data_IF_505027090450
#
_entry.id   IF_505027090450
#
_cell.length_a   1.000
_cell.length_b   1.000
_cell.length_c   1.000
_cell.angle_alpha   90.00
_cell.angle_beta   90.00
_cell.angle_gamma   90.00
#
_symmetry.space_group_name_H-M   'P 1'
#
loop_
_entity.id
_entity.type
_entity.pdbx_description
1 polymer ?
#
# COMPACT_ATOMS: atom_id res chain seq x y z
N UNK A 1 -43.16 -32.02 -8.29
CA UNK A 1 -43.89 -30.89 -8.13
C UNK A 1 -43.23 -29.62 -7.13
N UNK A 2 -43.63 -28.52 -8.25
CA UNK A 2 -42.41 -27.65 -8.61
C UNK A 2 -42.79 -26.72 -6.66
N UNK A 3 -41.29 -25.91 -6.33
CA UNK A 3 -41.49 -24.93 -5.47
C UNK A 3 -40.82 -23.99 -5.91
N UNK A 4 -41.57 -23.23 -5.95
CA UNK A 4 -41.42 -21.59 -6.98
C UNK A 4 -40.54 -21.07 -5.52
N UNK A 5 -39.63 -20.25 -5.42
CA UNK A 5 -38.94 -19.37 -4.58
C UNK A 5 -39.90 -17.77 -5.20
N UNK A 6 -40.07 -16.90 -4.70
CA UNK A 6 -41.10 -15.80 -5.13
C UNK A 6 -39.91 -14.66 -5.19
N UNK A 7 -39.40 -14.33 -6.67
CA UNK A 7 -38.58 -12.97 -7.00
C UNK A 7 -39.44 -11.11 -6.56
N UNK A 8 -39.30 -11.29 -5.31
CA UNK A 8 -39.82 -9.84 -5.34
C UNK A 8 -38.71 -8.58 -4.54
N UNK A 9 -37.57 -8.97 -4.53
CA UNK A 9 -36.91 -7.77 -4.06
C UNK A 9 -35.81 -6.88 -5.25
N UNK A 10 -35.87 -7.42 -6.23
CA UNK A 10 -35.03 -7.13 -7.40
C UNK A 10 -35.17 -5.59 -8.00
N UNK A 11 -36.21 -4.45 -7.95
CA UNK A 11 -36.88 -3.69 -8.68
C UNK A 11 -37.58 -2.80 -7.67
N UNK A 12 -37.15 -2.10 -6.56
CA UNK A 12 -37.60 -0.77 -5.80
C UNK A 12 -36.07 -0.05 -5.32
N UNK A 13 -35.24 0.54 -5.83
CA UNK A 13 -34.45 1.64 -6.44
C UNK A 13 -34.48 2.47 -7.71
N UNK A 14 -34.99 3.74 -7.27
CA UNK A 14 -35.48 5.19 -8.33
C UNK A 14 -36.91 5.07 -8.74
N UNK A 15 -37.45 5.17 -7.94
CA UNK A 15 -39.03 5.93 -8.18
C UNK A 15 -38.63 7.21 -6.75
N UNK A 16 -38.27 8.41 -7.02
CA UNK A 16 -38.48 9.81 -5.85
C UNK A 16 -39.86 10.18 -6.02
N UNK A 17 -40.65 10.66 -4.92
CA UNK A 17 -41.85 11.08 -4.33
C UNK A 17 -41.54 12.47 -5.36
N UNK A 18 -42.61 12.89 -6.85
CA UNK A 18 -43.08 13.94 -6.55
C UNK A 18 -44.09 14.42 -5.73
N UNK A 19 -43.29 15.68 -4.93
CA UNK A 19 -45.03 16.48 -4.01
C UNK A 19 -45.54 17.10 -4.99
N UNK A 20 -46.62 17.23 -4.84
CA UNK A 20 -47.70 17.76 -5.80
C UNK A 20 -48.44 18.41 -4.44
N UNK A 21 -48.73 20.27 -4.34
CA UNK A 21 -49.59 21.17 -3.94
C UNK A 21 -48.78 22.14 -3.75
N UNK A 22 -48.90 23.43 -4.02
CA UNK A 22 -49.95 23.67 -4.45
C UNK A 22 -49.78 26.01 -4.52
N UNK A 23 -50.68 26.23 -5.16
CA UNK A 23 -50.59 27.48 -6.17
C UNK A 23 -50.45 28.57 -5.34
N UNK A 24 -49.21 29.75 -5.94
CA UNK A 24 -49.36 31.50 -5.41
C UNK A 24 -49.02 32.03 -6.80
N UNK A 25 -49.91 32.68 -6.71
CA UNK A 25 -49.79 33.88 -7.32
C UNK A 25 -49.68 34.31 -8.36
N UNK A 26 -50.81 34.91 -9.13
CA UNK A 26 -50.48 36.02 -10.49
C UNK A 26 -50.17 37.23 -9.84
N UNK A 27 -49.21 37.59 -10.39
CA UNK A 27 -48.22 38.88 -10.26
C UNK A 27 -47.21 39.82 -11.91
N UNK A 28 -48.35 40.44 -12.69
CA UNK A 28 -47.69 41.41 -13.24
C UNK A 28 -46.51 41.06 -14.33
N UNK A 29 -47.50 40.97 -15.75
CA UNK A 29 -46.76 41.54 -16.82
C UNK A 29 -46.13 43.17 -16.36
N UNK A 30 -44.68 42.73 -16.84
CA UNK A 30 -43.96 44.02 -17.50
C UNK A 30 -43.06 43.33 -18.51
N UNK A 31 -43.94 43.68 -20.30
CA UNK A 31 -43.25 43.63 -21.39
C UNK A 31 -42.37 44.61 -21.73
N UNK A 32 -41.48 44.40 -22.13
CA UNK A 32 -40.37 45.09 -22.56
C UNK A 32 -39.82 44.79 -24.13
N UNK A 33 -40.62 45.40 -25.00
CA UNK A 33 -39.96 44.68 -26.52
C UNK A 33 -39.04 45.88 -26.73
N UNK A 34 -37.96 45.57 -27.20
CA UNK A 34 -36.84 46.74 -27.80
C UNK A 34 -36.60 45.97 -28.89
N UNK A 35 -37.27 46.35 -29.80
CA UNK A 35 -37.02 46.37 -31.42
C UNK A 35 -35.92 47.04 -32.00
N UNK A 36 -34.51 47.04 -32.15
CA UNK A 36 -33.85 47.54 -32.86
C UNK A 36 -32.23 46.44 -33.37
N UNK A 37 -32.32 46.14 -34.06
CA UNK A 37 -31.80 46.12 -35.72
C UNK A 37 -31.33 45.46 -36.50
N UNK A 38 -31.53 45.02 -37.57
CA UNK A 38 -31.27 43.69 -38.89
C UNK A 38 -30.39 44.29 -39.41
N UNK A 39 -28.91 44.19 -39.20
CA UNK A 39 -28.07 44.16 -40.30
C UNK A 39 -26.48 43.99 -40.16
N UNK A 40 -26.26 42.54 -40.79
CA UNK A 40 -25.04 42.14 -40.81
C UNK A 40 -25.21 40.70 -41.38
N UNK A 41 -25.65 40.20 -42.05
CA UNK A 41 -25.15 38.61 -42.96
C UNK A 41 -23.87 39.34 -43.72
N UNK A 42 -23.00 38.86 -43.29
CA UNK A 42 -21.64 38.24 -44.00
C UNK A 42 -20.79 36.74 -43.56
N UNK A 43 -21.46 36.82 -44.49
CA UNK A 43 -20.92 34.72 -44.35
C UNK A 43 -19.03 34.86 -44.42
N UNK A 44 -18.36 34.29 -43.16
CA UNK A 44 -17.62 33.98 -43.21
C UNK A 44 -17.72 32.36 -42.70
N UNK A 45 -17.95 31.44 -44.25
CA UNK A 45 -17.68 30.00 -44.05
C UNK A 45 -16.25 29.58 -43.61
N UNK A 46 -15.97 29.71 -42.52
CA UNK A 46 -14.26 29.07 -42.27
C UNK A 46 -15.03 28.20 -41.75
N UNK A 47 -14.40 26.90 -42.24
CA UNK A 47 -14.42 25.45 -42.02
C UNK A 47 -13.57 25.16 -40.56
N UNK A 48 -14.89 25.67 -39.85
CA UNK A 48 -14.40 25.17 -38.20
C UNK A 48 -14.02 23.36 -38.51
N UNK A 49 -13.22 23.27 -38.76
CA UNK A 49 -12.97 21.88 -38.23
C UNK A 49 -12.95 21.70 -36.74
N UNK A 50 -14.40 20.83 -36.39
CA UNK A 50 -14.37 20.33 -35.41
C UNK A 50 -13.79 19.92 -34.62
N UNK A 51 -12.31 20.65 -33.59
CA UNK A 51 -11.34 19.85 -32.63
C UNK A 51 -11.54 18.56 -32.29
N UNK A 52 -11.32 17.70 -32.30
CA UNK A 52 -11.56 16.15 -32.01
C UNK A 52 -11.70 16.71 -30.21
N UNK A 53 -13.10 16.75 -29.47
CA UNK A 53 -12.73 16.33 -28.01
C UNK A 53 -11.54 15.73 -27.35
N UNK A 54 -10.59 16.62 -26.79
CA UNK A 54 -9.75 16.00 -26.28
C UNK A 54 -10.06 15.17 -25.33
N UNK A 55 -10.99 15.09 -24.88
CA UNK A 55 -11.42 14.34 -23.79
C UNK A 55 -12.09 12.39 -24.57
N UNK A 56 -11.33 12.34 -26.22
CA UNK A 56 -11.56 11.21 -26.94
C UNK A 56 -10.68 10.73 -27.26
N UNK A 57 -9.44 11.62 -26.96
CA UNK A 57 -8.15 10.69 -27.78
C UNK A 57 -7.94 9.68 -26.85
N UNK A 58 -8.07 8.25 -27.44
CA UNK A 58 -8.14 7.17 -26.35
C UNK A 58 -6.47 6.96 -26.12
N UNK A 59 -6.82 6.71 -24.84
CA UNK A 59 -5.67 7.15 -24.20
C UNK A 59 -4.25 6.14 -24.71
N UNK A 60 -3.43 6.33 -25.23
CA UNK A 60 -2.50 5.12 -25.79
C UNK A 60 -2.70 3.84 -25.04
N UNK A 61 -2.80 2.73 -25.65
CA UNK A 61 -3.19 1.37 -25.10
C UNK A 61 -1.37 1.02 -24.71
N UNK A 62 -1.42 0.95 -23.13
CA UNK A 62 -0.23 0.64 -23.17
C UNK A 62 0.60 -0.93 -23.00
N UNK A 63 1.16 -1.23 -24.18
CA UNK A 63 1.32 -2.43 -24.94
C UNK A 63 2.80 -2.81 -23.18
N UNK A 64 2.48 -3.44 -22.22
CA UNK A 64 2.78 -4.18 -21.66
C UNK A 64 4.06 -4.87 -21.58
N UNK A 65 3.90 -5.67 -22.47
CA UNK A 65 5.11 -6.70 -22.77
C UNK A 65 6.16 -5.82 -23.64
N UNK A 66 6.17 -5.13 -24.43
CA UNK A 66 7.40 -4.25 -24.87
C UNK A 66 7.70 -3.08 -23.97
N UNK A 67 7.17 -2.88 -22.95
CA UNK A 67 7.94 -1.87 -21.69
C UNK A 67 8.58 -3.01 -20.94
N UNK A 68 7.99 -3.67 -20.68
CA UNK A 68 8.51 -4.85 -19.95
C UNK A 68 9.99 -4.96 -20.73
N UNK A 69 9.72 -5.49 -21.79
CA UNK A 69 11.00 -6.11 -22.66
C UNK A 69 11.91 -4.38 -22.55
N UNK A 70 11.80 -3.12 -22.79
CA UNK A 70 12.63 -2.28 -23.09
C UNK A 70 13.04 -1.73 -21.42
N UNK A 71 12.64 -2.09 -20.86
CA UNK A 71 13.17 -2.19 -18.88
C UNK A 71 14.28 -2.85 -18.99
N UNK A 72 14.34 -4.13 -19.61
CA UNK A 72 15.48 -4.71 -19.45
C UNK A 72 16.58 -4.71 -20.50
N UNK A 73 16.57 -4.13 -21.30
CA UNK A 73 17.73 -3.28 -22.69
C UNK A 73 18.97 -3.48 -21.60
N UNK A 74 20.06 -3.53 -22.28
CA UNK A 74 21.28 -3.29 -21.64
C UNK A 74 21.87 -2.26 -21.87
N UNK A 75 21.23 -1.08 -22.68
CA UNK A 75 21.41 0.72 -22.42
C UNK A 75 21.01 1.16 -21.42
N UNK A 76 21.55 1.49 -20.14
CA UNK A 76 21.04 2.28 -18.92
C UNK A 76 20.43 3.48 -19.88
N UNK A 77 20.73 4.05 -20.46
CA UNK A 77 19.83 5.16 -21.00
C UNK A 77 18.46 5.13 -21.78
N UNK A 78 18.55 3.66 -22.55
CA UNK A 78 17.36 3.04 -22.73
C UNK A 78 16.03 2.53 -21.75
N UNK A 79 16.92 2.27 -20.94
CA UNK A 79 15.92 1.72 -19.46
C UNK A 79 15.19 2.84 -18.80
N UNK A 80 16.45 3.79 -18.69
CA UNK A 80 15.52 4.96 -18.43
C UNK A 80 14.52 5.47 -18.60
N UNK A 81 14.73 6.09 -19.88
CA UNK A 81 13.13 6.12 -21.01
C UNK A 81 12.49 5.70 -21.16
N UNK A 82 12.54 3.82 -20.94
CA UNK A 82 11.09 3.31 -21.06
C UNK A 82 10.91 3.49 -19.40
N UNK A 83 11.33 3.66 -18.51
CA UNK A 83 10.95 3.56 -17.06
C UNK A 83 10.17 5.02 -16.35
N UNK A 84 10.55 6.11 -17.08
CA UNK A 84 10.22 7.64 -17.06
C UNK A 84 8.50 7.36 -18.43
N UNK A 85 8.58 6.52 -19.70
CA UNK A 85 7.37 6.51 -20.41
C UNK A 85 6.62 5.29 -19.55
N UNK A 86 7.02 4.51 -18.71
CA UNK A 86 5.95 3.67 -18.34
C UNK A 86 5.53 4.13 -17.32
N UNK A 87 6.37 5.00 -16.26
CA UNK A 87 5.62 5.68 -15.36
C UNK A 87 4.62 6.68 -15.93
N UNK A 88 4.90 7.62 -16.62
CA UNK A 88 4.07 8.45 -17.32
C UNK A 88 2.90 7.80 -17.79
N UNK A 89 2.32 6.94 -18.42
CA UNK A 89 1.77 6.27 -19.42
C UNK A 89 0.46 5.43 -18.26
N UNK A 90 1.55 4.77 -17.25
CA UNK A 90 0.60 4.65 -15.56
C UNK A 90 -0.37 5.76 -14.66
N UNK A 91 0.72 6.67 -14.65
CA UNK A 91 0.01 8.11 -14.65
C UNK A 91 -1.01 8.45 -15.13
N UNK A 92 -0.88 8.40 -16.68
CA UNK A 92 -2.24 8.91 -17.36
C UNK A 92 -3.40 7.71 -18.08
N UNK A 93 -3.24 6.87 -17.79
CA UNK A 93 -4.52 5.56 -17.03
C UNK A 93 -5.30 5.90 -16.32
N UNK A 94 -4.35 5.99 -15.22
CA UNK A 94 -4.79 6.32 -13.49
C UNK A 94 -5.86 7.95 -13.72
N UNK A 95 -5.27 8.71 -14.39
CA UNK A 95 -6.06 10.02 -14.78
C UNK A 95 -7.28 10.09 -15.58
N UNK A 96 -7.35 9.14 -16.46
CA UNK A 96 -7.63 9.12 -17.44
C UNK A 96 -9.36 8.39 -17.05
N UNK A 97 -9.67 7.90 -16.05
CA UNK A 97 -10.80 7.68 -15.28
C UNK A 97 -11.39 6.08 -15.54
N UNK A 98 -10.26 5.77 -16.37
CA UNK A 98 -9.78 4.31 -16.46
C UNK A 98 -9.65 3.05 -15.62
N UNK A 99 -10.49 3.69 -14.25
CA UNK A 99 -10.69 2.47 -12.92
C UNK A 99 -10.89 1.19 -13.17
N UNK A 100 -11.94 0.81 -14.31
CA UNK A 100 -12.14 -0.66 -14.25
C UNK A 100 -11.41 -1.46 -14.99
N UNK A 101 -9.99 -0.19 -15.94
CA UNK A 101 -9.25 -1.53 -16.64
C UNK A 101 -7.83 -1.50 -15.76
N UNK A 102 -7.47 -0.92 -14.68
CA UNK A 102 -6.62 -0.62 -13.90
C UNK A 102 -6.06 -1.86 -13.52
N UNK A 103 -7.04 -2.54 -12.89
CA UNK A 103 -6.47 -3.83 -11.92
C UNK A 103 -6.29 -4.92 -13.05
N UNK A 104 -6.44 -5.29 -14.33
CA UNK A 104 -6.26 -5.94 -15.05
C UNK A 104 -4.77 -5.35 -15.98
N UNK A 105 -4.75 -4.30 -15.97
CA UNK A 105 -3.19 -3.77 -16.43
C UNK A 105 -2.06 -3.94 -15.37
N UNK A 106 -2.78 -3.81 -13.86
CA UNK A 106 -1.54 -4.04 -12.99
C UNK A 106 -1.22 -5.55 -12.49
N UNK A 107 -2.52 -6.14 -13.22
CA UNK A 107 -1.98 -7.90 -13.06
C UNK A 107 -1.31 -8.38 -14.25
N UNK A 108 -1.47 -7.76 -15.34
CA UNK A 108 -0.58 -8.21 -16.84
C UNK A 108 0.94 -7.87 -16.54
N UNK A 109 1.21 -6.75 -15.87
CA UNK A 109 2.43 -6.08 -15.21
C UNK A 109 3.28 -7.23 -14.62
N UNK A 110 2.36 -7.35 -13.26
CA UNK A 110 2.97 -8.34 -12.29
C UNK A 110 3.12 -9.70 -13.16
N UNK A 111 2.39 -10.38 -13.86
CA UNK A 111 2.15 -11.34 -14.77
C UNK A 111 3.83 -11.62 -15.41
N UNK A 112 4.00 -10.10 -16.28
CA UNK A 112 4.88 -10.38 -17.35
C UNK A 112 6.30 -10.25 -16.69
N UNK A 113 6.38 -9.35 -15.86
CA UNK A 113 7.85 -9.64 -14.78
C UNK A 113 7.75 -10.77 -13.85
N UNK A 114 6.81 -11.68 -13.71
CA UNK A 114 7.09 -13.01 -13.33
C UNK A 114 7.16 -14.16 -13.97
N UNK A 115 7.24 -14.03 -15.15
CA UNK A 115 7.73 -14.09 -16.32
C UNK A 115 9.34 -15.27 -16.35
N UNK A 116 9.47 -16.52 -16.45
CA UNK A 116 10.73 -16.98 -16.74
C UNK A 116 11.48 -16.38 -18.07
N UNK A 117 12.09 -15.34 -17.93
CA UNK A 117 13.07 -14.54 -18.85
C UNK A 117 12.95 -12.81 -18.84
N UNK A 118 11.77 -12.46 -17.56
CA UNK A 118 12.34 -11.23 -17.11
C UNK A 118 13.39 -10.40 -16.80
N UNK A 119 14.25 -9.79 -16.98
CA UNK A 119 15.09 -9.54 -16.06
C UNK A 119 15.39 -8.71 -14.76
N UNK A 120 16.00 -9.03 -13.48
CA UNK A 120 16.01 -8.74 -12.38
C UNK A 120 15.72 -7.30 -12.25
N UNK A 121 16.36 -6.55 -13.15
CA UNK A 121 16.22 -4.71 -13.55
C UNK A 121 15.00 -4.59 -13.87
N UNK A 122 14.03 -4.93 -14.62
CA UNK A 122 13.12 -5.15 -15.28
C UNK A 122 11.81 -5.05 -13.92
N UNK A 123 11.74 -6.18 -13.59
CA UNK A 123 10.75 -6.53 -12.33
C UNK A 123 11.07 -6.03 -11.55
N UNK A 124 11.94 -5.08 -10.93
CA UNK A 124 12.79 -4.03 -9.92
C UNK A 124 11.91 -2.61 -10.53
N UNK A 125 11.96 -2.43 -11.45
CA UNK A 125 11.56 -1.29 -12.36
C UNK A 125 9.98 -0.87 -11.98
N UNK A 126 9.47 -2.58 -12.58
CA UNK A 126 8.10 -2.24 -12.75
C UNK A 126 7.44 -1.90 -11.37
N UNK A 127 8.02 -3.39 -10.78
CA UNK A 127 7.31 -2.77 -8.93
C UNK A 127 7.82 -1.75 -7.89
N UNK A 128 8.57 -0.90 -8.60
CA UNK A 128 8.75 0.34 -8.22
C UNK A 128 7.92 0.94 -8.70
N UNK A 129 7.47 1.33 -9.72
CA UNK A 129 6.57 2.19 -10.74
C UNK A 129 5.46 1.99 -10.34
N UNK A 130 4.73 0.56 -9.85
CA UNK A 130 3.90 -0.04 -9.51
C UNK A 130 3.32 0.40 -7.70
N UNK A 131 4.53 0.10 -7.01
CA UNK A 131 4.59 0.65 -5.61
C UNK A 131 4.36 2.30 -5.31
N UNK A 132 4.87 2.76 -6.16
CA UNK A 132 4.85 4.40 -6.10
C UNK A 132 3.32 4.93 -6.66
N UNK A 133 3.14 4.02 -7.14
CA UNK A 133 1.55 4.46 -7.77
C UNK A 133 0.49 3.95 -6.69
N UNK A 134 0.58 2.79 -6.60
CA UNK A 134 -0.04 2.61 -5.27
C UNK A 134 0.26 3.45 -4.13
N UNK A 135 1.52 3.87 -3.30
CA UNK A 135 1.54 4.84 -2.53
C UNK A 135 0.86 6.32 -2.56
N UNK A 136 1.04 7.17 -4.38
CA UNK A 136 0.16 8.47 -4.47
C UNK A 136 -1.18 8.29 -4.70
N UNK A 137 -1.92 7.00 -4.76
CA UNK A 137 -3.18 6.87 -4.83
C UNK A 137 -4.38 6.69 -4.05
N UNK A 138 -5.75 7.18 -4.45
CA UNK A 138 -6.87 6.83 -3.23
C UNK A 138 -6.87 5.17 -2.60
N UNK A 139 -7.35 5.32 -1.50
CA UNK A 139 -7.35 3.53 -0.92
C UNK A 139 -8.70 3.29 -0.41
N UNK A 140 -9.18 2.49 -0.82
CA UNK A 140 -10.60 1.45 -0.23
C UNK A 140 -10.32 1.72 1.27
N UNK A 141 -11.90 2.03 1.89
CA UNK A 141 -12.10 2.24 2.84
C UNK A 141 -13.29 1.97 3.53
N UNK A 142 -13.88 1.27 4.53
CA UNK A 142 -15.28 0.65 4.53
C UNK A 142 -16.20 1.81 5.34
N UNK A 143 -15.75 2.47 6.02
CA UNK A 143 -15.79 3.86 7.10
C UNK A 143 -16.26 3.10 8.47
N UNK A 144 -15.63 2.36 9.04
CA UNK A 144 -15.81 1.96 10.24
C UNK A 144 -15.18 2.24 11.69
N UNK A 145 -15.55 2.82 12.85
CA UNK A 145 -14.43 2.67 13.93
C UNK A 145 -14.61 1.43 14.74
N UNK A 146 -13.37 1.08 14.72
CA UNK A 146 -13.38 -0.09 15.93
C UNK A 146 -13.76 0.42 17.34
N UNK A 147 -14.36 -0.27 18.64
CA UNK A 147 -14.47 -0.50 19.76
C UNK A 147 -12.43 -0.31 20.29
N UNK A 148 -12.33 0.55 21.37
CA UNK A 148 -10.54 0.16 21.60
C UNK A 148 -10.94 -1.23 22.20
N UNK A 149 -9.95 -2.12 22.21
CA UNK A 149 -9.80 -3.37 22.20
C UNK A 149 -9.79 -3.81 23.76
N UNK A 150 -10.43 -4.43 24.28
CA UNK A 150 -10.78 -4.85 25.67
C UNK A 150 -9.28 -5.60 25.57
N UNK A 151 -8.67 -5.71 26.52
CA UNK A 151 -7.31 -6.50 27.21
C UNK A 151 -7.71 -8.21 27.09
N UNK A 152 -8.96 -9.04 27.22
CA UNK A 152 -9.46 -10.04 27.17
C UNK A 152 -10.64 -9.84 25.94
N UNK A 153 -10.64 -9.57 25.08
CA UNK A 153 -11.86 -9.29 24.18
C UNK A 153 -10.86 -10.04 22.68
N UNK A 154 -11.19 -11.22 22.40
CA UNK A 154 -10.52 -11.37 21.23
C UNK A 154 -11.73 -11.33 20.12
N UNK A 155 -12.76 -10.31 20.16
CA UNK A 155 -14.01 -9.56 19.17
C UNK A 155 -13.30 -8.54 18.79
N UNK A 156 -13.60 -8.43 16.91
CA UNK A 156 -13.45 -7.02 17.03
C UNK A 156 -14.76 -6.33 16.46
N UNK A 157 -15.33 -5.40 17.56
CA UNK A 157 -16.47 -4.69 17.74
C UNK A 157 -16.58 -3.74 16.52
N UNK A 158 -17.44 -3.51 15.84
CA UNK A 158 -17.85 -2.42 15.20
C UNK A 158 -18.46 -1.52 16.47
N UNK A 159 -17.89 -0.53 16.66
CA UNK A 159 -18.28 0.58 17.15
C UNK A 159 -19.66 1.54 16.77
N UNK A 160 -18.68 2.02 15.59
CA UNK A 160 -19.36 2.97 14.56
C UNK A 160 -19.66 2.86 12.97
N UNK A 161 -20.20 2.87 12.29
CA UNK A 161 -20.55 2.94 11.21
C UNK A 161 -20.74 4.33 10.49
N UNK A 162 -19.80 4.86 9.36
CA UNK A 162 -19.56 6.46 9.38
C UNK A 162 -20.89 6.58 7.68
N UNK A 163 -21.59 7.48 7.83
CA UNK A 163 -22.63 7.45 6.56
C UNK A 163 -21.41 8.36 5.43
N UNK A 164 -22.46 8.43 4.79
CA UNK A 164 -21.21 8.80 3.71
C UNK A 164 -20.26 7.72 2.87
N UNK A 165 -20.35 6.61 3.70
CA UNK A 165 -19.37 5.41 2.99
C UNK A 165 -20.52 4.74 2.71
N UNK A 166 -20.00 3.32 1.69
CA UNK A 166 -21.23 2.40 0.71
C UNK A 166 -21.72 1.72 2.10
N UNK A 167 -20.69 1.01 3.07
CA UNK A 167 -21.36 0.41 4.35
C UNK A 167 -21.97 0.65 5.15
N UNK A 168 -22.37 2.23 5.51
CA UNK A 168 -23.22 3.05 6.19
C UNK A 168 -24.50 3.16 5.57
N UNK A 169 -24.89 3.63 4.20
CA UNK A 169 -25.46 4.03 3.57
C UNK A 169 -26.55 3.12 3.15
N UNK A 170 -25.88 2.16 2.92
CA UNK A 170 -26.90 0.66 2.26
C UNK A 170 -26.72 -0.32 3.82
N UNK A 171 -26.56 0.46 4.89
CA UNK A 171 -26.91 -0.61 6.52
C UNK A 171 -26.68 -2.21 6.47
N UNK A 172 -25.19 -2.04 5.06
CA UNK A 172 -24.95 -3.80 5.51
C UNK A 172 -24.12 -3.86 6.47
N UNK A 173 -23.52 -2.99 7.62
CA UNK A 173 -22.99 -3.43 8.35
C UNK A 173 -23.55 -2.11 9.83
N UNK A 174 -23.51 -2.54 10.91
CA UNK A 174 -24.17 -1.78 12.16
C UNK A 174 -23.27 -1.89 13.21
N UNK A 175 -23.20 -0.74 14.14
CA UNK A 175 -22.75 -1.07 15.30
C UNK A 175 -22.91 -2.32 16.00
N UNK A 176 -22.07 -3.05 16.82
CA UNK A 176 -22.32 -4.26 17.58
C UNK A 176 -21.91 -5.54 16.77
N UNK A 177 -21.93 -5.26 15.64
CA UNK A 177 -21.22 -6.57 14.85
C UNK A 177 -19.71 -6.71 14.86
N UNK A 178 -19.44 -8.18 15.12
CA UNK A 178 -18.11 -8.63 15.29
C UNK A 178 -17.59 -8.94 14.28
N UNK A 179 -16.60 -8.63 13.74
CA UNK A 179 -15.89 -8.63 12.67
C UNK A 179 -14.90 -10.02 13.11
N UNK A 180 -15.26 -11.32 11.77
CA UNK A 180 -14.68 -12.63 12.14
C UNK A 180 -13.46 -13.08 10.97
N UNK A 181 -14.03 -12.63 10.06
CA UNK A 181 -12.99 -12.93 8.50
C UNK A 181 -13.21 -11.58 7.36
N UNK A 182 -11.97 -11.40 6.62
CA UNK A 182 -11.91 -10.47 5.70
C UNK A 182 -11.56 -11.12 4.39
N UNK A 183 -12.60 -11.37 3.20
CA UNK A 183 -12.16 -12.30 2.31
C UNK A 183 -11.55 -14.07 2.47
N UNK A 184 -11.91 -14.05 3.76
CA UNK A 184 -11.47 -15.13 4.30
C UNK A 184 -10.40 -15.84 4.68
N UNK A 185 -9.60 -14.84 5.49
CA UNK A 185 -8.79 -14.35 5.85
C UNK A 185 -8.61 -13.95 7.71
N UNK A 186 -8.96 -15.14 8.86
CA UNK A 186 -9.50 -15.07 9.95
C UNK A 186 -8.65 -13.77 10.52
N UNK A 187 -9.37 -12.96 11.20
CA UNK A 187 -8.79 -12.30 11.89
C UNK A 187 -8.66 -11.88 13.18
N UNK A 188 -8.63 -13.28 13.69
CA UNK A 188 -8.65 -14.15 15.10
C UNK A 188 -7.69 -14.14 15.59
N UNK A 189 -7.02 -13.63 16.88
CA UNK A 189 -6.12 -13.70 17.07
C UNK A 189 -4.98 -13.05 17.00
N UNK A 190 -4.23 -12.24 15.97
CA UNK A 190 -3.75 -11.26 16.10
C UNK A 190 -3.50 -10.25 17.18
N UNK A 191 -2.46 -9.60 17.32
CA UNK A 191 -1.70 -8.51 18.49
C UNK A 191 -2.40 -7.47 17.76
N UNK A 192 -2.12 -7.12 16.55
CA UNK A 192 -2.38 -6.29 16.02
C UNK A 192 -3.66 -6.10 14.82
N UNK A 193 -4.77 -6.32 15.41
CA UNK A 193 -6.45 -6.66 14.57
C UNK A 193 -6.15 -5.03 13.33
N UNK A 194 -5.85 -4.60 14.18
CA UNK A 194 -6.50 -2.96 13.18
C UNK A 194 -5.39 -2.63 12.05
N UNK A 195 -4.08 -3.25 12.60
CA UNK A 195 -3.57 -3.02 11.56
C UNK A 195 -4.07 -4.99 10.03
N UNK A 196 -4.31 -5.73 10.53
CA UNK A 196 -4.59 -6.74 9.57
C UNK A 196 -5.53 -6.19 8.55
N UNK A 197 -6.55 -5.55 9.36
CA UNK A 197 -8.02 -5.10 9.01
C UNK A 197 -7.60 -4.01 7.57
N UNK A 198 -7.21 -3.08 8.54
CA UNK A 198 -6.49 -2.08 7.54
C UNK A 198 -5.77 -2.32 6.46
N UNK A 199 -5.09 -3.12 6.32
CA UNK A 199 -4.12 -3.58 5.43
C UNK A 199 -4.51 -4.65 4.44
N UNK A 200 -5.97 -5.07 4.73
CA UNK A 200 -6.95 -6.02 3.66
C UNK A 200 -7.26 -4.88 3.08
N UNK A 201 -8.04 -4.01 3.23
CA UNK A 201 -8.84 -3.00 3.09
C UNK A 201 -8.04 -1.98 2.20
N UNK A 202 -7.04 -1.37 3.10
CA UNK A 202 -6.00 -0.69 2.10
C UNK A 202 -5.22 -1.23 0.94
N UNK A 203 -4.80 -2.67 0.79
CA UNK A 203 -4.33 -2.97 -0.31
C UNK A 203 -5.49 -2.84 -1.59
N UNK A 204 -6.48 -2.38 -1.50
CA UNK A 204 -8.10 -2.27 -2.46
C UNK A 204 -7.53 -0.83 -2.95
N UNK A 205 -8.31 -0.69 -4.26
CA UNK A 205 -8.79 0.71 -4.83
C UNK A 205 -10.18 0.87 -4.25
N UNK A 206 -10.47 2.23 -3.91
CA UNK A 206 -12.03 2.75 -3.78
C UNK A 206 -13.00 1.93 -5.03
N UNK A 207 -14.48 1.98 -4.50
CA UNK A 207 -15.28 0.82 -5.48
C UNK A 207 -15.29 -0.36 -5.38
N UNK A 208 -13.92 -1.12 -5.17
CA UNK A 208 -13.82 -2.28 -5.29
C UNK A 208 -14.88 -3.09 -3.76
N UNK A 209 -15.11 -4.09 -3.91
CA UNK A 209 -15.99 -5.28 -2.99
C UNK A 209 -15.33 -5.96 -1.73
N UNK A 210 -15.43 -5.95 -1.11
CA UNK A 210 -14.84 -7.10 -0.36
C UNK A 210 -15.79 -7.74 0.69
N UNK A 211 -15.42 -9.04 1.17
CA UNK A 211 -16.32 -9.82 1.53
C UNK A 211 -16.33 -9.97 2.91
N UNK A 212 -16.91 -9.76 4.13
CA UNK A 212 -16.82 -9.35 5.29
C UNK A 212 -17.69 -10.41 6.05
N UNK A 213 -17.30 -11.67 6.57
CA UNK A 213 -17.83 -12.31 7.82
C UNK A 213 -18.01 -11.84 8.91
N UNK A 214 -19.30 -11.32 9.53
CA UNK A 214 -19.36 -10.68 11.24
C UNK A 214 -20.36 -11.69 11.65
N UNK A 215 -20.14 -11.22 13.06
CA UNK A 215 -21.11 -12.19 13.78
C UNK A 215 -21.85 -10.76 14.76
N UNK A 216 -23.62 -10.78 13.84
CA UNK A 216 -24.41 -10.02 14.26
C UNK A 216 -25.32 -10.71 15.62
N UNK A 217 -25.64 -9.98 17.03
CA UNK A 217 -26.38 -10.11 17.85
C UNK A 217 -27.62 -10.01 17.45
N UNK A 218 -28.71 -10.76 17.43
CA UNK A 218 -30.06 -10.49 16.79
C UNK A 218 -30.99 -10.14 18.23
N UNK A 219 -31.71 -9.74 18.17
CA UNK A 219 -32.37 -9.71 19.55
C UNK A 219 -33.36 -11.22 19.39
N UNK A 220 -33.66 -12.07 20.72
CA UNK A 220 -33.77 -13.36 20.84
C UNK A 220 -35.43 -13.00 20.59
N UNK A 221 -35.73 -13.39 19.72
CA UNK A 221 -37.18 -13.66 19.14
C UNK A 221 -37.50 -15.00 19.85
N UNK A 222 -36.24 -15.85 20.75
CA UNK A 222 -36.24 -16.96 20.99
C UNK A 222 -35.29 -17.57 21.89
N UNK A 223 -35.67 -18.95 22.26
CA UNK A 223 -34.59 -19.40 23.56
C UNK A 223 -33.15 -19.54 23.43
N UNK A 224 -32.60 -19.19 22.18
CA UNK A 224 -31.20 -19.14 21.88
C UNK A 224 -30.34 -17.91 22.20
N UNK A 225 -29.58 -17.95 22.20
CA UNK A 225 -28.56 -16.73 22.70
C UNK A 225 -28.34 -15.52 21.61
N UNK A 226 -29.58 -15.61 19.98
CA UNK A 226 -29.60 -14.62 19.45
C UNK A 226 -28.52 -13.91 18.46
N UNK A 227 -26.96 -15.08 18.74
CA UNK A 227 -26.64 -14.75 17.29
C UNK A 227 -26.24 -15.81 16.11
N UNK A 228 -26.55 -14.51 15.06
CA UNK A 228 -26.26 -15.20 13.85
C UNK A 228 -24.61 -14.30 12.96
N UNK A 229 -24.21 -15.66 12.06
CA UNK A 229 -23.07 -14.99 11.35
C UNK A 229 -23.90 -14.99 9.68
N UNK A 230 -22.94 -13.41 9.55
CA UNK A 230 -23.46 -13.09 8.23
C UNK A 230 -21.96 -12.90 7.52
N UNK A 231 -22.28 -13.31 6.20
CA UNK A 231 -21.04 -12.97 5.00
C UNK A 231 -21.65 -12.14 3.85
N UNK A 232 -21.06 -10.63 4.19
CA UNK A 232 -21.87 -9.45 3.45
C UNK A 232 -20.43 -9.00 2.61
N UNK A 233 -21.54 -8.39 1.25
CA UNK A 233 -20.10 -7.98 0.11
C UNK A 233 -20.30 -6.14 0.24
N UNK A 234 -18.87 -5.92 0.76
CA UNK A 234 -19.08 -4.67 0.87
C UNK A 234 -18.31 -3.50 0.17
N UNK A 235 -18.98 -2.65 -0.60
CA UNK A 235 -18.27 -1.99 -1.34
C UNK A 235 -17.34 -0.97 -0.44
N UNK A 236 -15.84 -0.43 -1.31
CA UNK A 236 -15.26 0.35 -0.36
C UNK A 236 -15.47 1.79 -0.95
N UNK A 237 -15.68 2.40 0.17
CA UNK A 237 -15.48 4.11 -0.18
C UNK A 237 -14.04 4.32 -0.53
N UNK A 238 -13.59 5.41 -0.44
CA UNK A 238 -12.06 6.50 -0.93
C UNK A 238 -12.00 6.71 1.16
N UNK A 239 -10.90 6.47 1.28
CA UNK A 239 -10.19 6.22 2.48
C UNK A 239 -9.58 7.97 2.48
N UNK A 240 -9.62 9.05 1.36
CA UNK A 240 -9.34 10.26 1.68
C UNK A 240 -10.70 10.73 2.34
N UNK A 241 -11.95 10.03 1.77
CA UNK A 241 -13.16 10.81 2.55
C UNK A 241 -13.14 10.21 4.10
N UNK A 242 -12.35 9.74 4.44
CA UNK A 242 -11.60 9.76 6.05
C UNK A 242 -10.73 10.64 6.70
N UNK A 243 -10.34 11.45 5.96
CA UNK A 243 -9.19 12.62 6.04
C UNK A 243 -10.35 13.88 6.29
N UNK A 244 -11.54 14.21 6.04
CA UNK A 244 -11.90 15.28 6.75
C UNK A 244 -11.50 15.43 7.57
N UNK A 245 -11.80 16.81 8.21
CA UNK A 245 -11.47 17.60 9.03
C UNK A 245 -11.87 17.32 10.29
N UNK A 246 -13.27 16.82 10.04
CA UNK A 246 -13.99 16.03 11.00
C UNK A 246 -13.56 14.74 11.92
N UNK A 247 -12.56 14.01 11.56
CA UNK A 247 -11.89 12.89 11.60
C UNK A 247 -10.72 13.24 12.06
N UNK A 248 -10.59 11.78 13.01
CA UNK A 248 -9.15 12.72 13.74
C UNK A 248 -7.35 12.08 12.89
N UNK A 249 -7.13 13.01 12.81
CA UNK A 249 -5.86 13.05 11.67
C UNK A 249 -5.10 11.96 12.48
N UNK A 250 -5.22 11.29 13.42
CA UNK A 250 -4.43 10.22 14.03
C UNK A 250 -4.37 9.00 13.36
N UNK A 251 -5.62 8.95 12.49
CA UNK A 251 -5.87 8.07 11.29
C UNK A 251 -4.84 7.94 10.08
N UNK A 252 -3.64 8.49 9.77
CA UNK A 252 -2.82 8.45 8.99
C UNK A 252 -2.61 7.02 8.93
N UNK A 253 -2.55 6.74 7.46
CA UNK A 253 -1.66 5.34 7.27
C UNK A 253 -0.60 5.55 7.58
N UNK A 254 0.27 4.89 7.73
CA UNK A 254 1.97 5.00 9.05
C UNK A 254 2.44 4.13 7.37
N UNK A 255 3.65 4.60 7.10
CA UNK A 255 4.66 3.97 5.74
C UNK A 255 3.90 2.38 5.89
N UNK A 256 4.90 2.20 6.99
CA UNK A 256 4.73 0.79 7.32
C UNK A 256 3.52 -0.64 6.88
N UNK A 257 2.41 0.28 7.53
CA UNK A 257 0.77 0.06 7.10
C UNK A 257 0.86 -0.12 5.40
N UNK A 258 1.23 0.77 5.11
CA UNK A 258 1.22 1.12 3.33
C UNK A 258 1.99 0.05 2.79
N UNK A 259 3.16 -0.51 3.08
CA UNK A 259 3.95 -1.19 2.63
C UNK A 259 3.20 -2.66 2.82
N UNK A 260 2.87 -2.32 3.92
CA UNK A 260 1.98 -4.19 4.75
C UNK A 260 0.74 -4.50 3.65
N UNK A 261 0.42 -3.18 2.85
CA UNK A 261 -1.23 -3.26 2.24
C UNK A 261 -0.54 -3.86 0.84
N UNK A 262 0.61 -3.13 0.24
CA UNK A 262 1.22 -3.22 -0.79
C UNK A 262 1.60 -4.74 -0.86
N UNK A 263 2.23 -5.31 -0.14
CA UNK A 263 3.03 -6.60 -0.16
C UNK A 263 1.50 -7.33 -0.83
N UNK A 264 -0.03 -7.07 0.75
CA UNK A 264 -1.22 -7.59 0.08
C UNK A 264 -1.60 -7.93 -1.36
N UNK A 265 -1.40 -6.95 -1.65
CA UNK A 265 -1.70 -6.41 -2.92
C UNK A 265 -1.25 -6.65 -3.92
N UNK A 266 -0.06 -6.82 -4.12
CA UNK A 266 1.10 -8.18 -4.55
C UNK A 266 0.89 -9.55 -4.81
N UNK A 267 0.52 -10.09 -3.60
CA UNK A 267 -0.17 -11.43 -3.30
C UNK A 267 -1.20 -11.66 -4.23
N UNK A 268 -2.58 -10.93 -3.92
CA UNK A 268 -3.81 -10.83 -5.06
C UNK A 268 -3.70 -10.66 -6.51
N UNK A 269 -2.15 -10.07 -6.74
CA UNK A 269 -2.07 -9.89 -8.07
C UNK A 269 -1.48 -11.20 -8.75
N UNK A 270 -0.54 -11.65 -7.81
CA UNK A 270 -0.14 -12.60 -8.18
C UNK A 270 -0.04 -14.33 -8.10
N UNK A 271 -1.47 -14.38 -6.95
CA UNK A 271 -2.06 -15.37 -6.62
C UNK A 271 -3.26 -15.95 -8.06
N UNK A 272 -3.23 -14.68 -8.71
CA UNK A 272 -4.94 -14.92 -8.97
C UNK A 272 -4.75 -16.35 -10.60
N UNK A 273 -3.41 -16.55 -10.85
CA UNK A 273 -2.89 -17.53 -11.65
C UNK A 273 -3.26 -18.96 -11.56
N UNK A 274 -4.00 -19.42 -10.31
CA UNK A 274 -4.01 -20.83 -10.03
C UNK A 274 -5.64 -21.46 -9.34
N UNK A 275 -6.50 -19.91 -9.26
CA UNK A 275 -7.75 -20.53 -8.30
C UNK A 275 -9.32 -19.84 -9.66
N UNK A 276 -9.30 -20.36 -10.68
CA UNK A 276 -10.47 -20.23 -10.84
C UNK A 276 -10.68 -21.55 -10.65
N UNK A 277 -11.75 -21.31 -10.00
CA UNK A 277 -13.28 -22.61 -9.63
C UNK A 277 -12.91 -23.63 -8.44
N UNK A 278 -12.78 -23.29 -7.16
CA UNK A 278 -12.90 -23.96 -6.08
C UNK A 278 -14.16 -22.94 -5.20
N UNK A 279 -15.01 -22.80 -5.66
CA UNK A 279 -16.38 -23.30 -5.03
C UNK A 279 -15.88 -23.57 -3.67
N UNK A 280 -15.95 -23.76 -2.68
CA UNK A 280 -15.28 -24.81 -1.28
C UNK A 280 -16.78 -24.70 -1.11
N UNK A 281 -17.42 -25.89 -1.25
CA UNK A 281 -17.89 -27.56 -1.03
C UNK A 281 -18.00 -27.44 0.29
N UNK A 282 -18.62 -27.18 1.25
CA UNK A 282 -18.44 -27.60 2.97
C UNK A 282 -18.99 -29.28 2.54
N UNK A 283 -17.91 -30.48 3.20
CA UNK A 283 -18.06 -31.38 3.35
C UNK A 283 -18.87 -31.51 4.61
N UNK A 284 -20.28 -31.66 4.74
CA UNK A 284 -20.94 -31.97 5.40
C UNK A 284 -20.80 -33.78 6.39
N UNK A 285 -21.08 -34.22 7.72
CA UNK A 285 -20.96 -35.46 7.86
C UNK A 285 -21.25 -36.37 7.28
N UNK A 286 -20.84 -37.72 6.70
CA UNK A 286 -21.26 -39.11 6.90
C UNK A 286 -20.61 -39.99 7.70
N UNK A 287 -20.84 -40.80 8.37
CA UNK A 287 -20.31 -41.58 9.01
C UNK A 287 -20.14 -42.92 8.34
N UNK A 288 -18.80 -43.15 8.24
CA UNK A 288 -18.88 -44.92 7.03
C UNK A 288 -17.26 -45.38 7.48
N UNK A 289 -17.58 -46.23 8.64
CA UNK A 289 -16.20 -46.55 8.44
C UNK A 289 -16.16 -48.30 7.82
N UNK A 290 -15.24 -47.98 6.86
CA UNK A 290 -14.12 -49.40 6.48
C UNK A 290 -12.67 -48.74 5.16
N UNK A 291 -11.96 -49.66 5.69
CA UNK A 291 -11.04 -50.03 4.49
C UNK A 291 -9.64 -48.80 4.21
N UNK A 292 -8.75 -48.96 4.73
CA UNK A 292 -7.44 -48.43 5.06
C UNK A 292 -7.00 -49.06 3.20
N UNK A 293 -6.60 -48.40 2.54
CA UNK A 293 -4.87 -48.88 2.28
C UNK A 293 -3.73 -47.50 2.24
N UNK A 294 -2.69 -48.25 2.23
CA UNK A 294 -1.53 -47.46 2.37
C UNK A 294 -1.13 -46.34 2.51
N UNK A 295 -0.01 -46.22 3.53
CA UNK A 295 1.04 -45.13 3.86
C UNK A 295 1.78 -45.10 2.47
N UNK A 296 2.26 -43.61 2.53
CA UNK A 296 2.96 -43.05 1.04
C UNK A 296 3.79 -42.09 3.01
N UNK A 297 5.15 -42.35 2.44
CA UNK A 297 6.07 -41.79 3.78
C UNK A 297 6.48 -40.49 3.20
N UNK A 298 6.53 -39.63 4.14
CA UNK A 298 7.00 -38.33 4.42
C UNK A 298 7.68 -38.02 4.24
N UNK A 299 8.94 -38.46 2.79
CA UNK A 299 9.80 -38.07 2.97
C UNK A 299 10.05 -37.50 1.15
N UNK A 300 9.27 -36.88 0.25
CA UNK A 300 8.91 -36.00 -1.03
C UNK A 300 9.01 -34.60 -1.01
N UNK A 301 9.07 -33.91 0.41
CA UNK A 301 9.00 -32.52 0.49
C UNK A 301 10.77 -31.89 0.69
N UNK A 302 11.37 -33.06 0.92
CA UNK A 302 13.09 -32.68 1.48
C UNK A 302 13.77 -32.05 0.06
N UNK A 303 13.52 -32.60 -1.22
CA UNK A 303 14.20 -32.79 -2.15
C UNK A 303 14.61 -31.70 -3.18
N UNK A 304 13.48 -30.32 -2.56
CA UNK A 304 13.41 -28.95 -3.31
C UNK A 304 13.71 -28.04 -2.47
N UNK A 305 14.59 -28.09 -1.42
CA UNK A 305 15.48 -27.09 -0.26
C UNK A 305 16.54 -27.31 -0.26
N UNK A 306 17.76 -28.39 -0.98
CA UNK A 306 19.03 -28.05 -1.19
C UNK A 306 19.56 -27.84 -2.37
N UNK A 307 19.79 -26.46 -3.19
CA UNK A 307 20.61 -26.27 -3.98
C UNK A 307 20.74 -24.62 -3.81
N UNK A 308 20.87 -24.38 -2.88
CA UNK A 308 20.76 -22.89 -2.63
C UNK A 308 21.26 -22.12 -1.26
N UNK A 309 22.27 -22.77 -0.61
CA UNK A 309 22.98 -22.17 0.69
C UNK A 309 24.53 -22.75 0.59
N UNK A 310 25.23 -21.44 0.21
CA UNK A 310 26.50 -21.53 0.15
C UNK A 310 26.87 -20.03 0.41
N UNK A 311 27.17 -19.36 2.02
CA UNK A 311 26.99 -18.11 2.08
C UNK A 311 28.66 -17.79 1.48
N UNK A 312 28.74 -16.70 0.08
CA UNK A 312 29.95 -16.35 0.23
C UNK A 312 30.12 -16.71 -1.13
N UNK A 313 29.65 -17.08 -1.90
CA UNK A 313 29.86 -17.45 -3.95
C UNK A 313 29.52 -15.85 -3.96
N UNK A 314 28.34 -14.62 -3.81
CA UNK A 314 28.16 -13.75 -4.50
C UNK A 314 29.05 -12.55 -4.52
N UNK A 315 30.00 -12.98 -3.45
CA UNK A 315 30.87 -11.81 -2.85
C UNK A 315 32.44 -11.56 -3.91
N UNK A 316 32.19 -12.91 -3.86
CA UNK A 316 33.89 -13.16 -4.97
C UNK A 316 33.19 -12.81 -6.45
N UNK A 317 32.21 -13.23 -6.92
CA UNK A 317 31.94 -12.82 -8.54
C UNK A 317 32.12 -11.43 -8.52
N UNK A 318 30.97 -10.77 -7.74
CA UNK A 318 31.31 -9.15 -7.64
C UNK A 318 32.63 -8.25 -7.58
N UNK A 319 33.70 -8.75 -6.86
CA UNK A 319 35.27 -7.99 -6.67
C UNK A 319 35.61 -8.80 -8.05
N UNK A 320 35.75 -9.74 -8.49
CA UNK A 320 36.04 -9.99 -9.87
C UNK A 320 35.74 -9.03 -10.64
N UNK A 321 34.17 -8.93 -10.84
CA UNK A 321 34.16 -7.73 -12.37
C UNK A 321 34.22 -6.37 -12.04
N UNK A 322 34.65 -6.02 -10.95
CA UNK A 322 35.02 -4.37 -10.64
C UNK A 322 36.29 -4.61 -11.05
N UNK A 323 37.26 -5.55 -11.44
CA UNK A 323 38.93 -5.16 -11.54
C UNK A 323 38.68 -5.51 -13.21
N UNK A 324 38.14 -5.46 -14.41
CA UNK A 324 38.41 -6.12 -15.41
C UNK A 324 37.97 -4.21 -16.01
N UNK A 325 38.70 -3.67 -15.87
CA UNK A 325 39.10 -2.27 -17.08
C UNK A 325 38.79 -2.48 -18.28
N UNK A 326 38.08 -1.41 -18.79
CA UNK A 326 37.80 -1.07 -20.14
C UNK A 326 37.49 0.20 -20.02
N UNK A 327 38.32 1.58 -20.92
CA UNK A 327 38.39 2.82 -20.82
C UNK A 327 37.24 3.33 -22.09
N UNK A 328 36.34 3.89 -22.06
CA UNK A 328 35.62 4.87 -22.95
C UNK A 328 35.38 6.18 -22.44
N UNK A 329 35.42 7.06 -23.61
CA UNK A 329 35.18 8.75 -22.84
C UNK A 329 34.25 8.84 -22.50
N UNK A 330 34.42 9.88 -21.42
CA UNK A 330 33.13 10.32 -20.73
C UNK A 330 32.69 11.64 -20.83
N UNK A 331 31.73 12.30 -20.94
CA UNK A 331 30.71 13.38 -20.65
C UNK A 331 29.56 13.33 -19.90
N UNK A 332 30.22 14.04 -19.18
CA UNK A 332 29.12 15.27 -17.99
C UNK A 332 29.38 14.24 -16.76
N UNK A 333 28.49 14.86 -15.55
CA UNK A 333 29.30 15.65 -14.37
C UNK A 333 29.01 14.54 -13.15
N UNK A 334 29.18 13.29 -13.64
CA UNK A 334 29.50 12.21 -12.08
C UNK A 334 31.21 11.41 -12.12
N UNK A 335 31.90 12.20 -12.34
CA UNK A 335 33.63 12.16 -12.88
C UNK A 335 34.08 13.32 -10.83
N UNK A 336 33.22 14.22 -10.94
CA UNK A 336 33.45 14.83 -9.67
C UNK A 336 34.34 14.30 -8.50
N UNK A 337 33.76 12.75 -8.22
CA UNK A 337 34.19 11.98 -6.99
C UNK A 337 35.44 11.28 -7.33
N UNK A 338 36.03 11.32 -8.91
CA UNK A 338 37.27 10.50 -8.70
C UNK A 338 38.36 11.41 -9.10
N UNK A 339 37.97 12.46 -9.03
CA UNK A 339 39.14 13.60 -9.06
C UNK A 339 39.86 14.94 -7.50
N UNK A 340 39.01 14.24 -6.86
CA UNK A 340 39.19 14.74 -5.59
C UNK A 340 39.82 14.41 -4.71
N UNK A 341 40.83 13.02 -5.24
CA UNK A 341 42.14 12.52 -4.11
C UNK A 341 42.79 12.23 -5.23
N UNK A 342 43.01 13.36 -6.54
CA UNK A 342 44.24 13.41 -7.22
C UNK A 342 44.46 14.93 -7.03
N UNK A 343 43.67 16.34 -6.70
CA UNK A 343 43.85 17.64 -6.27
C UNK A 343 44.66 17.76 -5.19
N UNK A 344 44.53 16.84 -3.85
CA UNK A 344 44.83 16.94 -2.85
C UNK A 344 46.41 17.14 -2.89
N UNK A 345 47.22 16.97 -3.76
CA UNK A 345 48.84 17.08 -4.44
C UNK A 345 49.54 18.07 -4.92
N UNK A 346 48.46 18.92 -5.73
CA UNK A 346 48.85 20.13 -6.47
C UNK A 346 48.47 21.54 -5.90
N UNK A 347 48.82 22.09 -5.66
CA UNK A 347 48.40 23.91 -5.60
C UNK A 347 48.42 24.49 -7.37
N UNK A 348 46.79 25.09 -7.08
CA UNK A 348 47.17 25.99 -7.94
C UNK A 348 45.98 26.60 -8.14
N UNK A 349 45.67 28.46 -7.69
CA UNK A 349 44.65 29.09 -7.18
C UNK A 349 43.33 29.37 -8.29
N UNK A 350 42.50 29.73 -7.79
CA UNK A 350 41.62 30.32 -8.49
C UNK A 350 40.24 29.63 -9.62
N UNK A 351 39.19 29.33 -8.64
CA UNK A 351 37.61 30.02 -9.00
C UNK A 351 36.91 29.27 -8.58
N UNK A 352 35.98 29.50 -7.65
CA UNK A 352 34.82 29.48 -7.10
C UNK A 352 33.46 29.57 -7.96
N UNK A 353 32.49 28.49 -7.81
CA UNK A 353 30.82 28.95 -7.85
C UNK A 353 30.31 28.80 -6.87
N UNK A 354 29.33 29.29 -6.24
CA UNK A 354 29.06 29.57 -5.26
C UNK A 354 27.29 28.84 -5.53
N UNK A 355 27.33 27.96 -4.83
CA UNK A 355 25.81 27.28 -5.12
C UNK A 355 25.43 26.86 -3.68
N UNK A 356 25.05 28.16 -3.10
CA UNK A 356 24.70 27.30 -2.02
C UNK A 356 23.26 26.90 -1.85
N UNK A 357 22.83 26.03 -1.67
CA UNK A 357 21.43 25.37 -1.90
C UNK A 357 21.07 23.90 -2.20
N UNK A 358 20.93 22.99 -0.77
CA UNK A 358 20.13 21.82 -0.94
C UNK A 358 21.50 20.40 -1.07
N UNK A 359 22.43 20.81 -1.01
CA UNK A 359 23.30 19.58 -1.24
C UNK A 359 24.12 18.84 0.36
N UNK A 360 23.09 19.25 1.20
CA UNK A 360 23.51 19.30 2.50
C UNK A 360 22.71 18.14 3.38
N UNK A 361 21.44 17.49 2.49
CA UNK A 361 20.57 16.48 3.28
C UNK A 361 21.38 15.32 3.42
N UNK A 362 22.02 14.66 2.12
CA UNK A 362 22.67 13.56 1.86
C UNK A 362 23.93 13.01 2.76
N UNK A 363 24.89 14.43 3.25
CA UNK A 363 25.78 14.01 3.80
C UNK A 363 26.48 13.72 5.17
N UNK A 364 24.98 14.19 6.16
CA UNK A 364 25.81 14.38 7.03
C UNK A 364 26.42 13.29 7.84
N UNK A 365 27.12 12.83 8.58
CA UNK A 365 27.53 11.26 9.20
C UNK A 365 27.40 11.33 10.21
N UNK A 366 26.65 12.36 10.84
CA UNK A 366 25.84 12.47 12.32
C UNK A 366 24.46 12.09 12.25
N UNK A 367 24.11 12.47 11.06
CA UNK A 367 22.73 11.26 10.88
C UNK A 367 22.31 10.70 10.24
N UNK A 368 23.37 9.78 9.70
CA UNK A 368 23.47 8.55 9.64
C UNK A 368 23.89 7.28 10.67
N UNK A 369 24.95 8.04 11.57
CA UNK A 369 24.82 7.86 12.83
C UNK A 369 23.63 7.21 13.68
N UNK A 370 22.96 8.48 13.82
CA UNK A 370 21.62 8.39 14.42
C UNK A 370 20.86 7.52 13.91
N UNK A 371 20.59 7.25 12.38
CA UNK A 371 19.47 6.56 12.12
C UNK A 371 20.62 4.87 12.39
N UNK A 372 21.42 4.92 12.19
CA UNK A 372 21.84 3.39 12.59
C UNK A 372 21.90 3.17 13.48
N UNK A 373 22.13 3.82 14.81
CA UNK A 373 21.73 3.78 16.47
C UNK A 373 20.37 3.18 16.60
N UNK A 374 19.38 3.84 15.79
CA UNK A 374 17.89 3.91 15.97
C UNK A 374 17.63 2.52 15.60
N UNK A 375 18.36 1.70 14.43
CA UNK A 375 18.22 0.63 14.06
C UNK A 375 18.49 -1.11 14.54
N UNK A 376 19.98 -0.40 15.35
CA UNK A 376 20.05 -0.77 16.42
C UNK A 376 19.43 -1.39 18.14
N UNK A 377 18.77 -0.21 17.73
CA UNK A 377 17.72 -0.23 19.26
C UNK A 377 16.58 -0.97 18.97
N UNK A 378 16.29 -0.46 18.25
CA UNK A 378 14.97 -1.58 17.21
C UNK A 378 15.12 -3.47 17.30
N UNK A 379 16.15 -3.38 16.60
CA UNK A 379 16.88 -4.76 16.45
C UNK A 379 16.87 -5.40 18.34
N UNK A 380 17.27 -4.74 19.08
CA UNK A 380 17.44 -5.28 20.44
C UNK A 380 16.31 -5.35 21.47
N UNK A 381 15.25 -4.51 21.39
CA UNK A 381 13.87 -4.26 21.30
C UNK A 381 13.02 -5.46 21.56
N UNK A 382 13.57 -5.90 19.48
CA UNK A 382 12.69 -7.41 19.37
C UNK A 382 13.67 -8.49 19.65
N UNK A 383 14.62 -8.63 20.05
CA UNK A 383 15.39 -10.12 20.90
C UNK A 383 14.89 -9.68 22.10
N UNK A 384 14.48 -8.65 22.90
CA UNK A 384 14.21 -8.62 24.47
C UNK A 384 12.99 -9.58 24.35
N UNK A 385 11.61 -8.69 23.60
CA UNK A 385 10.57 -9.54 23.15
C UNK A 385 10.50 -10.64 22.94
N UNK A 386 11.29 -11.57 21.76
CA UNK A 386 11.70 -12.53 21.55
C UNK A 386 11.76 -13.47 23.03
N UNK A 387 12.58 -12.96 23.86
CA UNK A 387 12.72 -13.98 25.15
C UNK A 387 11.54 -14.01 25.68
N UNK A 388 10.88 -12.71 26.11
CA UNK A 388 9.89 -12.73 26.92
C UNK A 388 8.71 -13.37 26.40
N UNK A 389 8.71 -13.93 25.17
CA UNK A 389 8.06 -14.57 25.03
C UNK A 389 8.22 -16.33 24.84
N UNK A 390 9.18 -16.28 24.14
CA UNK A 390 10.15 -17.83 24.40
C UNK A 390 10.08 -17.93 26.84
N UNK A 391 10.02 -17.39 27.48
CA UNK A 391 9.90 -17.48 28.92
C UNK A 391 8.09 -17.85 29.34
N UNK A 392 7.78 -17.60 28.25
CA UNK A 392 5.60 -18.42 27.82
C UNK A 392 5.14 -19.36 27.84
N UNK A 393 6.36 -20.05 27.25
CA UNK A 393 6.43 -21.68 26.92
C UNK A 393 6.90 -22.43 27.63
N UNK A 394 5.95 -23.64 27.46
CA UNK A 394 5.46 -24.57 28.55
C UNK A 394 6.74 -25.46 28.13
N UNK A 395 7.55 -25.81 29.15
CA UNK A 395 8.60 -26.67 28.97
C UNK A 395 9.70 -26.00 29.06
N UNK A 396 10.11 -24.98 29.57
CA UNK A 396 11.30 -24.00 29.85
C UNK A 396 11.98 -24.47 31.07
N UNK A 397 13.04 -24.92 31.37
CA UNK A 397 13.55 -25.40 32.52
C UNK A 397 14.08 -24.22 33.25
N UNK A 398 13.70 -24.36 34.75
CA UNK A 398 14.09 -23.00 35.64
C UNK A 398 15.46 -22.45 35.36
N UNK A 399 16.60 -23.21 34.62
CA UNK A 399 17.71 -22.72 35.07
C UNK A 399 17.57 -21.66 33.17
N UNK A 400 17.36 -22.80 32.37
CA UNK A 400 16.79 -21.81 31.05
C UNK A 400 16.19 -20.82 31.09
N UNK A 401 14.96 -20.43 32.05
CA UNK A 401 14.48 -19.08 32.43
C UNK A 401 15.13 -18.38 32.63
N UNK A 402 15.91 -18.30 34.21
CA UNK A 402 16.85 -17.75 34.43
C UNK A 402 18.05 -17.17 33.59
N UNK A 403 18.60 -18.12 32.73
CA UNK A 403 19.38 -17.69 31.19
C UNK A 403 18.49 -16.85 30.79
N UNK A 404 17.54 -16.87 30.04
CA UNK A 404 16.90 -15.65 29.15
C UNK A 404 16.27 -14.55 29.75
N UNK A 405 15.59 -14.74 31.15
CA UNK A 405 15.56 -13.25 31.83
C UNK A 405 16.99 -12.49 31.71
N UNK A 406 18.08 -13.23 32.55
CA UNK A 406 19.09 -12.41 32.27
C UNK A 406 19.82 -11.96 31.15
N UNK A 407 19.48 -12.87 30.04
CA UNK A 407 19.73 -12.09 28.88
C UNK A 407 18.84 -11.34 28.13
N UNK A 408 17.85 -11.07 28.65
CA UNK A 408 16.14 -10.22 28.26
C UNK A 408 16.68 -8.84 29.10
N UNK A 409 17.32 -8.92 30.18
CA UNK A 409 17.36 -7.77 31.14
C UNK A 409 19.02 -6.84 30.54
N UNK A 410 20.00 -7.63 29.78
CA UNK A 410 21.21 -6.94 29.04
C UNK A 410 20.82 -6.25 28.06
N UNK A 411 19.56 -6.94 26.90
CA UNK A 411 19.23 -6.55 26.16
C UNK A 411 18.50 -4.93 26.21
N UNK A 412 17.72 -4.78 27.28
CA UNK A 412 17.00 -4.02 28.24
C UNK A 412 17.83 -2.82 27.92
N UNK A 413 18.81 -3.56 28.92
CA UNK A 413 19.82 -2.39 29.80
C UNK A 413 21.18 -1.78 28.31
N UNK A 414 20.92 -2.40 27.30
CA UNK A 414 21.49 -2.20 25.81
C UNK A 414 20.88 -0.72 25.33
N UNK A 415 19.50 -1.58 25.01
CA UNK A 415 17.96 -0.48 24.61
C UNK A 415 18.50 0.83 25.79
N UNK A 416 18.23 0.89 26.65
CA UNK A 416 18.60 2.01 27.22
C UNK A 416 19.92 2.81 27.30
N UNK A 417 20.74 2.53 27.12
CA UNK A 417 22.23 2.83 26.47
C UNK A 417 22.33 3.52 25.21
N UNK A 418 21.86 3.04 24.40
CA UNK A 418 21.23 3.17 22.86
C UNK A 418 20.58 4.66 22.98
N UNK A 419 19.48 4.41 23.83
CA UNK A 419 18.73 6.25 23.89
C UNK A 419 19.60 6.73 24.77
N UNK A 420 20.59 6.57 25.57
CA UNK A 420 21.30 8.03 26.06
C UNK A 420 22.32 8.14 25.10
N UNK A 421 22.83 7.56 23.98
CA UNK A 421 24.12 8.06 22.99
C UNK A 421 23.01 8.86 21.57
N UNK A 422 21.67 8.26 21.95
CA UNK A 422 20.66 9.24 21.07
C UNK A 422 20.94 10.69 21.87
N UNK A 423 20.18 10.57 22.87
CA UNK A 423 19.85 12.17 23.47
C UNK A 423 21.26 12.77 23.07
N UNK A 424 22.56 12.14 23.63
CA UNK A 424 23.82 12.82 23.66
C UNK A 424 23.89 13.63 22.27
N UNK A 425 24.22 12.35 21.15
CA UNK A 425 24.02 13.07 19.59
C UNK A 425 23.11 13.85 19.20
N UNK A 426 21.38 13.87 19.68
CA UNK A 426 20.84 15.31 19.21
C UNK A 426 21.37 16.49 19.97
N UNK A 427 21.76 16.34 21.32
CA UNK A 427 22.69 17.64 22.08
C UNK A 427 23.62 18.28 21.26
N UNK A 428 24.21 17.97 20.44
CA UNK A 428 25.32 17.74 20.23
C UNK A 428 25.10 18.60 18.41
N UNK A 429 24.06 17.81 18.21
CA UNK A 429 23.49 18.32 16.36
C UNK A 429 22.58 19.76 16.98
N UNK A 430 21.75 19.69 17.72
CA UNK A 430 21.20 21.29 17.87
C UNK A 430 22.44 22.23 18.35
N UNK A 431 23.33 22.05 19.27
CA UNK A 431 24.30 22.94 19.30
C UNK A 431 25.31 23.31 18.35
N UNK A 432 25.51 21.94 17.73
CA UNK A 432 26.25 22.78 15.86
C UNK A 432 25.25 23.33 15.28
N UNK A 433 23.99 23.33 15.41
CA UNK A 433 23.34 23.99 14.39
C UNK A 433 22.68 25.27 15.39
N UNK A 434 22.68 25.82 16.24
CA UNK A 434 22.90 26.78 16.94
C UNK A 434 24.21 27.55 16.52
N UNK A 435 25.39 27.23 16.38
CA UNK A 435 26.87 27.19 16.53
C UNK A 435 26.79 28.16 14.92
N UNK A 436 26.05 27.32 13.86
CA UNK A 436 26.08 27.48 12.68
C UNK A 436 25.45 28.85 12.49
N UNK A 437 23.89 28.57 12.98
CA UNK A 437 23.23 30.30 13.20
C UNK A 437 23.54 31.37 13.64
N UNK A 438 24.62 30.95 14.70
CA UNK A 438 25.12 32.63 15.28
C UNK A 438 26.46 33.10 14.13
N UNK A 439 26.98 32.04 13.34
CA UNK A 439 28.42 32.54 12.63
C UNK A 439 27.79 32.81 11.37
N UNK A 440 26.11 32.35 10.56
CA UNK A 440 25.45 33.10 9.47
C UNK A 440 25.32 34.70 10.08
N UNK A 441 24.78 34.98 11.14
CA UNK A 441 24.14 36.36 11.94
C UNK A 441 25.77 36.99 11.76
N UNK A 442 26.78 36.54 12.19
CA UNK A 442 27.91 37.69 12.34
C UNK A 442 28.77 37.99 10.68
N UNK A 443 28.53 37.30 9.79
CA UNK A 443 29.26 37.70 8.78
C UNK A 443 28.33 38.47 7.94
N UNK A 444 28.32 39.79 8.22
CA UNK A 444 27.76 40.97 7.01
C UNK A 444 28.27 40.99 5.54
#
# INVERSE_FOLDING_TARGET
>A
MASGSPAWWRERVLQTPRKRGEPVGDGMTTVVRSTIGAAALLAIAGAAAARPNPSEAAAPALDVASSVQRLGAESFADREEASEALHSALGALRAGGSASQWPEIERRLVQEVSREGASPEARARVLSALRRLFFESSRGAIGISFAQRQPNGPEVLIQQVHKGFPAGDAGLLVPGDVILDIDGVPISGSIDFTSATRRMVCSRDPGEVVTITVQRRTEPEGPGDGVEQLTIDVPLGSFDALLRPDFDRAQQIGLDALEAAWQVRLERLGGAAGDDGLTTGAPGGGLGEAARPARATRMDRARLRLAGDAPGANEAALTEWFNAGDRVAMSRPSEALGLARVIQRGGAPGLRPMVVGEQEAAGNPRRQLLTAIEQEMERRTLNANRLRMLLQRDGVTPAQRARMQAQSQQELEAVNQLRQQIADLTREIEAEREFLQRRAIERP
#
